data_IF_591023009648
#
_entry.id   IF_591023009648
#
_cell.length_a   1.000
_cell.length_b   1.000
_cell.length_c   1.000
_cell.angle_alpha   90.00
_cell.angle_beta   90.00
_cell.angle_gamma   90.00
#
_symmetry.space_group_name_H-M   'P 1'
#
loop_
_entity.id
_entity.type
_entity.pdbx_description
1 polymer ?
#
# COMPACT_ATOMS: atom_id res chain seq x y z
N UNK A 1 -143.72 -15.34 146.84
CA UNK A 1 -142.12 -15.36 147.79
C UNK A 1 -141.18 -14.06 147.05
N UNK A 2 -140.94 -12.92 147.08
CA UNK A 2 -139.81 -12.30 146.27
C UNK A 2 -138.18 -12.56 146.18
N UNK A 3 -137.51 -12.92 144.99
CA UNK A 3 -136.42 -13.13 145.04
C UNK A 3 -135.44 -11.93 145.18
N UNK A 4 -134.66 -12.39 146.28
CA UNK A 4 -133.39 -11.30 146.88
C UNK A 4 -132.13 -11.18 145.48
N UNK A 5 -131.97 -9.93 145.70
CA UNK A 5 -130.49 -10.05 145.24
C UNK A 5 -129.32 -10.80 144.93
N UNK A 6 -129.08 -11.75 146.37
CA UNK A 6 -128.21 -12.11 146.88
C UNK A 6 -128.50 -13.29 145.73
N UNK A 7 -129.25 -14.09 145.56
CA UNK A 7 -129.94 -15.40 144.73
C UNK A 7 -130.02 -15.03 143.29
N UNK A 8 -129.78 -13.49 142.72
CA UNK A 8 -129.38 -13.22 141.39
C UNK A 8 -128.12 -13.06 141.41
N UNK A 9 -127.52 -12.65 142.10
CA UNK A 9 -125.82 -12.84 141.58
C UNK A 9 -125.35 -14.31 142.26
N UNK A 10 -125.71 -15.22 142.91
CA UNK A 10 -125.40 -16.44 142.93
C UNK A 10 -125.54 -17.28 141.59
N UNK A 11 -127.01 -17.46 141.07
CA UNK A 11 -127.19 -17.67 139.95
C UNK A 11 -126.28 -17.00 138.44
N UNK A 12 -126.23 -15.61 138.89
CA UNK A 12 -124.63 -14.79 137.58
C UNK A 12 -123.64 -15.17 137.74
N UNK A 13 -123.17 -15.43 138.64
CA UNK A 13 -121.71 -16.24 138.97
C UNK A 13 -121.70 -17.46 138.65
N UNK A 14 -122.72 -18.19 139.19
CA UNK A 14 -122.63 -19.90 138.77
C UNK A 14 -122.56 -19.84 137.20
N UNK A 15 -123.57 -18.80 136.08
CA UNK A 15 -123.42 -18.94 134.93
C UNK A 15 -122.39 -18.87 134.44
N UNK A 16 -121.73 -17.54 134.93
CA UNK A 16 -120.40 -16.52 134.41
C UNK A 16 -119.34 -17.99 134.52
N UNK A 17 -119.09 -18.55 136.34
CA UNK A 17 -117.98 -19.53 136.14
C UNK A 17 -118.75 -20.77 135.02
N UNK A 18 -119.51 -21.33 134.75
CA UNK A 18 -120.33 -22.28 133.73
C UNK A 18 -119.86 -21.48 132.09
N UNK A 19 -119.01 -20.32 131.60
CA UNK A 19 -119.08 -20.02 130.99
C UNK A 19 -119.94 -19.52 130.07
N UNK A 20 -120.79 -19.40 130.15
CA UNK A 20 -122.43 -18.48 130.03
C UNK A 20 -122.47 -17.22 130.03
N UNK A 21 -123.17 -16.31 129.34
CA UNK A 21 -123.82 -15.39 129.11
C UNK A 21 -124.55 -15.28 130.01
N UNK A 22 -124.45 -14.51 131.25
CA UNK A 22 -125.33 -14.47 132.47
C UNK A 22 -126.48 -13.23 131.74
N UNK A 23 -127.47 -13.31 130.74
CA UNK A 23 -128.10 -12.66 130.73
C UNK A 23 -129.63 -12.84 131.25
N UNK A 24 -130.27 -11.42 131.60
CA UNK A 24 -131.28 -11.24 131.95
C UNK A 24 -132.61 -12.79 132.08
N UNK A 25 -132.43 -13.02 130.45
CA UNK A 25 -133.47 -14.27 130.56
C UNK A 25 -132.61 -15.82 130.98
N UNK A 26 -131.45 -15.65 130.70
CA UNK A 26 -131.19 -17.09 131.44
C UNK A 26 -131.10 -17.33 133.25
N UNK A 27 -130.74 -15.82 133.73
CA UNK A 27 -130.78 -15.85 135.26
C UNK A 27 -132.62 -15.88 135.73
N UNK A 28 -133.31 -15.51 135.36
CA UNK A 28 -134.64 -15.49 135.06
C UNK A 28 -134.94 -16.69 135.03
N UNK A 29 -134.81 -17.48 133.66
CA UNK A 29 -134.67 -19.23 133.56
C UNK A 29 -134.71 -20.10 134.77
N UNK A 30 -133.13 -19.73 135.22
CA UNK A 30 -132.75 -20.37 136.42
C UNK A 30 -132.85 -20.18 137.61
N UNK A 31 -133.33 -19.12 138.21
CA UNK A 31 -134.43 -18.84 138.91
C UNK A 31 -135.96 -19.08 138.94
N UNK A 32 -136.44 -19.56 138.35
CA UNK A 32 -137.90 -19.68 137.57
C UNK A 32 -139.22 -18.66 138.06
N UNK A 33 -138.81 -17.37 138.47
CA UNK A 33 -139.46 -16.77 138.78
C UNK A 33 -138.97 -15.02 138.46
N UNK A 34 -139.56 -14.15 138.97
CA UNK A 34 -138.86 -12.99 139.03
C UNK A 34 -139.32 -11.86 138.41
N UNK A 35 -139.97 -10.58 138.37
CA UNK A 35 -139.52 -9.58 137.46
C UNK A 35 -137.99 -9.02 137.10
N UNK A 36 -138.32 -8.68 135.47
CA UNK A 36 -137.44 -8.26 135.06
C UNK A 36 -136.47 -7.28 135.12
N UNK A 37 -137.85 -6.21 136.16
CA UNK A 37 -137.32 -5.05 136.19
C UNK A 37 -136.04 -5.27 137.36
N UNK A 38 -136.82 -5.93 138.70
CA UNK A 38 -135.78 -6.36 140.00
C UNK A 38 -134.58 -7.11 139.40
N UNK A 39 -134.41 -7.97 138.65
CA UNK A 39 -133.76 -8.85 137.55
C UNK A 39 -132.27 -8.12 136.99
N UNK A 40 -132.81 -6.85 136.49
CA UNK A 40 -132.06 -5.90 135.72
C UNK A 40 -131.08 -5.21 136.52
N UNK A 41 -131.83 -4.62 137.98
CA UNK A 41 -130.72 -3.46 138.33
C UNK A 41 -129.86 -4.37 138.80
N UNK A 42 -130.03 -5.46 139.37
CA UNK A 42 -129.14 -6.45 140.65
C UNK A 42 -128.39 -6.95 138.96
N UNK A 43 -128.58 -7.46 138.29
CA UNK A 43 -127.73 -7.69 136.98
C UNK A 43 -126.58 -6.68 136.80
N UNK A 44 -127.53 -5.29 136.53
CA UNK A 44 -126.20 -4.30 136.22
C UNK A 44 -125.29 -4.32 137.29
N UNK A 45 -125.52 -3.96 138.54
CA UNK A 45 -124.99 -4.08 139.83
C UNK A 45 -123.98 -5.21 139.81
N UNK A 46 -124.54 -6.53 139.55
CA UNK A 46 -123.27 -7.72 139.45
C UNK A 46 -122.27 -7.74 138.64
N UNK A 47 -122.60 -7.04 137.26
CA UNK A 47 -121.79 -6.52 136.29
C UNK A 47 -120.71 -5.76 136.64
N UNK A 48 -121.26 -4.31 137.52
CA UNK A 48 -120.47 -3.48 137.71
C UNK A 48 -119.77 -3.80 138.57
N UNK A 49 -119.84 -5.22 139.47
CA UNK A 49 -119.22 -5.47 140.63
C UNK A 49 -117.61 -6.43 139.99
N UNK A 50 -117.69 -7.13 138.91
CA UNK A 50 -117.50 -8.07 138.13
C UNK A 50 -116.92 -7.19 137.52
N UNK A 51 -116.83 -6.29 136.59
CA UNK A 51 -116.27 -5.29 135.71
C UNK A 51 -114.54 -4.87 136.78
N UNK A 52 -115.08 -4.17 138.30
CA UNK A 52 -114.30 -4.04 138.68
C UNK A 52 -112.81 -4.71 139.38
N UNK A 53 -113.76 -6.38 139.58
CA UNK A 53 -112.57 -6.78 139.82
C UNK A 53 -111.89 -7.53 138.96
N UNK A 54 -112.13 -7.14 137.94
CA UNK A 54 -111.23 -7.87 136.34
C UNK A 54 -110.51 -6.95 135.68
N UNK A 55 -110.75 -6.32 136.39
CA UNK A 55 -109.20 -4.73 136.20
C UNK A 55 -108.08 -5.52 136.92
N UNK A 56 -107.18 -6.29 136.09
CA UNK A 56 -105.76 -6.30 136.86
C UNK A 56 -105.26 -5.15 136.54
N UNK A 57 -104.84 -4.71 137.99
CA UNK A 57 -103.93 -3.36 137.92
C UNK A 57 -102.65 -4.14 137.85
N UNK A 58 -102.18 -3.76 136.30
CA UNK A 58 -100.78 -3.50 135.62
C UNK A 58 -99.80 -2.12 136.26
N UNK A 59 -99.38 -2.72 137.34
CA UNK A 59 -97.81 -1.91 138.50
C UNK A 59 -97.75 -1.02 137.39
N UNK A 60 -96.42 -0.14 137.27
CA UNK A 60 -96.31 0.32 136.29
C UNK A 60 -94.70 -0.75 136.80
N UNK A 61 -93.67 -1.04 135.97
CA UNK A 61 -92.70 -1.12 136.06
C UNK A 61 -91.55 -0.25 137.12
N UNK A 62 -91.17 -0.92 138.31
CA UNK A 62 -90.31 0.05 139.10
C UNK A 62 -89.22 0.81 138.19
N UNK A 63 -89.24 2.72 138.66
CA UNK A 63 -88.45 3.28 137.68
C UNK A 63 -87.08 3.08 138.26
N UNK A 64 -86.21 2.20 138.53
CA UNK A 64 -85.32 1.30 138.25
C UNK A 64 -84.82 0.55 137.29
N UNK A 65 -86.49 -0.24 137.15
CA UNK A 65 -86.11 -1.38 135.61
C UNK A 65 -86.42 -0.43 134.64
N UNK A 66 -86.96 0.36 134.57
CA UNK A 66 -87.15 1.04 133.31
C UNK A 66 -86.08 2.13 133.43
N UNK A 67 -84.67 2.55 133.89
CA UNK A 67 -84.12 3.08 134.15
C UNK A 67 -82.93 2.06 133.61
N UNK A 68 -82.75 0.78 133.88
CA UNK A 68 -81.78 0.08 133.57
C UNK A 68 -81.63 -0.39 131.91
N UNK A 69 -83.27 -0.49 131.49
CA UNK A 69 -83.27 -1.23 130.59
C UNK A 69 -83.37 0.21 129.86
N UNK A 70 -83.88 1.56 129.81
CA UNK A 70 -82.90 2.73 128.81
C UNK A 70 -81.38 2.77 128.85
N UNK A 71 -81.02 2.68 129.55
CA UNK A 71 -79.18 2.45 129.63
C UNK A 71 -78.67 1.24 128.98
N UNK A 72 -79.08 -0.03 128.90
CA UNK A 72 -79.20 -1.20 128.10
C UNK A 72 -79.45 -0.89 126.61
N UNK A 73 -80.48 -0.31 126.18
CA UNK A 73 -80.95 0.17 125.22
C UNK A 73 -79.64 1.10 124.39
N UNK A 74 -79.32 1.99 124.98
CA UNK A 74 -78.76 3.57 124.78
C UNK A 74 -77.27 2.76 124.28
N UNK A 75 -76.81 1.62 125.49
CA UNK A 75 -75.66 0.76 125.44
C UNK A 75 -75.35 0.20 123.89
N UNK A 76 -76.94 -0.29 123.77
CA UNK A 76 -77.06 -1.17 122.41
C UNK A 76 -76.88 -0.22 121.34
N UNK A 77 -77.24 0.42 121.37
CA UNK A 77 -77.51 1.56 120.31
C UNK A 77 -76.35 2.09 120.11
N UNK A 78 -75.42 2.76 120.94
CA UNK A 78 -74.31 2.99 120.78
C UNK A 78 -73.07 2.49 119.92
N UNK A 79 -73.15 0.65 120.49
CA UNK A 79 -72.45 -0.13 119.80
C UNK A 79 -72.68 -0.22 118.37
N UNK A 80 -74.42 -0.51 118.24
CA UNK A 80 -74.64 -0.59 116.90
C UNK A 80 -74.18 0.71 116.05
N UNK A 81 -74.44 1.88 116.32
CA UNK A 81 -73.84 2.70 115.55
C UNK A 81 -72.61 3.03 115.40
N UNK A 82 -71.37 2.63 116.63
CA UNK A 82 -69.90 2.50 116.29
C UNK A 82 -70.05 1.63 115.12
N UNK A 83 -70.55 0.47 115.34
CA UNK A 83 -69.80 -0.42 113.71
C UNK A 83 -70.75 -0.02 112.59
N UNK A 84 -71.65 0.97 112.81
CA UNK A 84 -72.45 1.05 111.36
C UNK A 84 -71.27 2.38 110.94
N UNK A 85 -70.97 3.37 111.91
CA UNK A 85 -69.73 4.39 111.58
C UNK A 85 -68.73 3.39 110.86
N UNK A 86 -67.91 2.49 111.51
CA UNK A 86 -66.77 1.77 111.34
C UNK A 86 -66.85 1.44 110.14
N UNK A 87 -68.05 0.52 109.74
CA UNK A 87 -67.70 -0.01 108.45
C UNK A 87 -68.09 1.10 107.47
N UNK A 88 -68.75 2.31 107.15
CA UNK A 88 -68.85 3.19 106.43
C UNK A 88 -67.58 4.09 106.29
N UNK A 89 -66.93 3.99 107.61
CA UNK A 89 -65.51 4.71 107.62
C UNK A 89 -65.19 3.31 106.53
N UNK A 90 -64.58 2.07 106.49
CA UNK A 90 -64.03 1.26 105.85
C UNK A 90 -64.43 1.22 104.31
N UNK A 91 -65.72 1.47 104.49
CA UNK A 91 -66.58 1.42 102.86
C UNK A 91 -65.62 2.21 101.81
N UNK A 92 -65.65 3.60 103.01
CA UNK A 92 -65.23 4.90 102.06
C UNK A 92 -63.75 4.76 101.97
N UNK A 93 -62.95 4.27 102.82
CA UNK A 93 -61.56 3.44 102.61
C UNK A 93 -61.17 3.29 101.64
N UNK A 94 -62.32 2.11 101.61
CA UNK A 94 -61.66 0.96 100.24
C UNK A 94 -62.56 1.52 98.73
N UNK A 95 -63.37 2.59 99.03
CA UNK A 95 -63.84 2.97 97.76
C UNK A 95 -62.67 4.37 97.03
N UNK A 96 -62.07 5.23 98.10
CA UNK A 96 -61.36 5.83 97.91
C UNK A 96 -59.59 4.85 97.43
N UNK A 97 -59.58 4.32 98.16
CA UNK A 97 -58.02 3.49 97.23
C UNK A 97 -58.12 2.64 96.31
N UNK A 98 -59.74 2.14 95.81
CA UNK A 98 -60.39 1.90 94.56
C UNK A 98 -60.26 3.11 93.41
N UNK A 99 -60.60 3.80 93.66
CA UNK A 99 -60.54 5.35 92.86
C UNK A 99 -58.80 5.68 92.90
N UNK A 100 -58.17 5.80 93.67
CA UNK A 100 -56.87 5.83 93.82
C UNK A 100 -56.57 5.12 92.68
N UNK A 101 -56.39 3.68 92.73
CA UNK A 101 -55.67 3.12 92.08
C UNK A 101 -56.79 2.65 90.30
N UNK A 102 -57.62 3.14 90.12
CA UNK A 102 -58.35 3.34 88.52
C UNK A 102 -57.67 4.37 88.07
N UNK A 103 -57.52 5.27 88.89
CA UNK A 103 -56.64 7.14 88.64
C UNK A 103 -55.15 6.47 88.41
N UNK A 104 -54.68 5.96 89.11
CA UNK A 104 -53.31 5.61 88.85
C UNK A 104 -53.01 4.89 87.57
N UNK A 105 -53.69 3.54 87.21
CA UNK A 105 -54.04 3.02 86.28
C UNK A 105 -54.21 3.61 84.76
N UNK A 106 -55.22 4.54 85.22
CA UNK A 106 -55.38 5.72 83.78
C UNK A 106 -54.34 6.39 83.64
N UNK A 107 -53.54 6.87 84.40
CA UNK A 107 -52.29 8.17 84.50
C UNK A 107 -51.49 6.49 83.75
N UNK A 108 -50.96 5.94 83.67
CA UNK A 108 -50.28 4.97 83.42
C UNK A 108 -50.14 4.30 81.79
N UNK A 109 -52.22 4.31 81.77
CA UNK A 109 -52.57 4.12 80.26
C UNK A 109 -52.31 4.96 79.32
N UNK A 110 -52.42 6.09 79.89
CA UNK A 110 -52.01 7.55 79.08
C UNK A 110 -50.93 7.94 78.73
N UNK A 111 -49.89 7.74 79.75
CA UNK A 111 -48.42 8.00 79.89
C UNK A 111 -47.75 6.64 78.66
N UNK A 112 -48.42 5.31 78.62
CA UNK A 112 -47.79 4.53 77.81
C UNK A 112 -48.74 4.84 76.30
N UNK A 113 -49.67 5.11 76.07
CA UNK A 113 -50.41 5.35 75.19
C UNK A 113 -49.57 6.68 73.87
N UNK A 114 -49.28 7.62 75.20
CA UNK A 114 -48.47 9.01 74.14
C UNK A 114 -47.13 8.45 73.99
N UNK A 115 -46.41 7.56 75.04
CA UNK A 115 -45.16 6.89 74.29
C UNK A 115 -44.98 6.11 73.17
N UNK A 116 -46.01 5.51 73.08
CA UNK A 116 -46.08 4.90 71.55
C UNK A 116 -46.65 5.04 70.50
N UNK A 117 -47.63 6.37 70.79
CA UNK A 117 -47.70 7.51 69.55
C UNK A 117 -46.74 8.63 69.37
N UNK A 118 -45.71 8.36 70.24
CA UNK A 118 -44.37 8.91 69.86
C UNK A 118 -43.52 8.02 69.22
N UNK A 119 -43.55 6.58 69.43
CA UNK A 119 -42.60 5.83 68.86
C UNK A 119 -43.34 5.38 67.10
N UNK A 120 -44.13 5.35 67.20
CA UNK A 120 -45.03 5.12 66.09
C UNK A 120 -44.82 6.50 64.64
N UNK A 121 -44.77 7.53 66.03
CA UNK A 121 -44.09 9.09 64.50
C UNK A 121 -43.01 8.73 64.51
N UNK A 122 -42.09 8.73 65.51
CA UNK A 122 -40.57 8.79 64.84
C UNK A 122 -40.57 7.46 63.01
N UNK A 123 -41.21 6.13 64.17
CA UNK A 123 -40.85 4.92 63.03
C UNK A 123 -41.52 5.45 61.97
N UNK A 124 -42.45 5.90 61.66
CA UNK A 124 -43.25 6.68 60.03
C UNK A 124 -41.77 7.12 59.08
N UNK A 125 -41.56 8.25 60.41
CA UNK A 125 -40.55 9.18 60.08
C UNK A 125 -39.42 8.85 59.58
N UNK A 126 -38.84 7.94 60.21
CA UNK A 126 -37.92 6.70 59.81
C UNK A 126 -38.32 6.09 58.41
N UNK A 127 -39.16 5.47 58.34
CA UNK A 127 -39.88 5.13 56.94
C UNK A 127 -39.64 5.68 55.83
N UNK A 128 -40.32 7.23 56.17
CA UNK A 128 -40.44 7.98 54.85
C UNK A 128 -38.96 8.59 54.60
N UNK A 129 -38.41 8.58 55.61
CA UNK A 129 -36.66 9.17 55.14
C UNK A 129 -35.99 7.76 54.88
N UNK A 130 -36.11 6.54 54.95
CA UNK A 130 -35.31 5.55 54.19
C UNK A 130 -36.22 5.15 52.68
N UNK A 131 -37.54 5.60 52.55
CA UNK A 131 -37.95 5.47 51.33
C UNK A 131 -38.04 6.45 50.02
N UNK A 132 -36.87 8.07 50.58
CA UNK A 132 -35.96 8.88 50.25
C UNK A 132 -35.10 8.95 49.74
N UNK A 133 -34.29 8.03 50.85
CA UNK A 133 -33.03 7.40 50.18
C UNK A 133 -32.76 6.45 49.24
N UNK A 134 -34.08 5.57 49.29
CA UNK A 134 -33.87 4.28 48.32
C UNK A 134 -34.26 4.79 46.67
N UNK A 135 -35.00 5.88 46.88
CA UNK A 135 -35.68 6.30 45.52
C UNK A 135 -34.40 7.37 45.16
N UNK A 136 -33.59 8.17 45.72
CA UNK A 136 -32.54 8.97 45.38
C UNK A 136 -31.30 7.84 45.07
N UNK A 137 -31.51 6.77 45.69
CA UNK A 137 -30.21 5.69 45.14
C UNK A 137 -30.70 4.95 44.11
N UNK A 138 -31.90 5.06 43.74
CA UNK A 138 -32.90 4.35 42.26
C UNK A 138 -32.25 5.34 40.91
N UNK A 139 -32.70 6.50 41.30
CA UNK A 139 -32.40 7.45 40.75
C UNK A 139 -30.97 7.58 40.14
N UNK A 140 -30.14 7.56 40.99
CA UNK A 140 -28.88 7.42 40.80
C UNK A 140 -27.57 6.04 40.01
N UNK A 141 -28.63 4.99 40.21
CA UNK A 141 -28.23 3.90 39.73
C UNK A 141 -28.47 4.10 38.17
N UNK A 142 -29.86 4.55 38.16
CA UNK A 142 -29.92 4.57 36.64
C UNK A 142 -29.80 5.76 35.84
N UNK A 143 -28.93 7.07 36.70
CA UNK A 143 -28.13 7.72 35.68
C UNK A 143 -27.09 6.88 35.53
N UNK A 144 -26.21 6.22 36.00
CA UNK A 144 -25.27 5.44 36.00
C UNK A 144 -25.11 4.83 34.69
N UNK A 145 -26.61 3.52 34.97
CA UNK A 145 -26.75 2.93 33.99
C UNK A 145 -27.10 3.61 32.40
N UNK A 146 -27.33 4.68 32.71
CA UNK A 146 -27.49 5.93 31.00
C UNK A 146 -25.78 6.32 30.83
N UNK A 147 -25.06 6.64 31.86
CA UNK A 147 -23.91 6.77 31.85
C UNK A 147 -23.01 5.39 31.12
N UNK A 148 -23.34 4.99 31.71
CA UNK A 148 -22.46 3.55 30.57
C UNK A 148 -22.90 2.86 29.70
N UNK A 149 -24.09 2.77 29.60
CA UNK A 149 -24.79 2.82 28.16
C UNK A 149 -23.87 3.73 27.07
N UNK A 150 -24.38 4.81 27.51
CA UNK A 150 -23.31 6.27 26.31
C UNK A 150 -22.42 5.82 25.98
N UNK A 151 -21.41 5.50 26.77
CA UNK A 151 -19.52 4.96 27.10
C UNK A 151 -19.38 3.64 26.06
N UNK A 152 -20.10 2.84 26.31
CA UNK A 152 -19.96 1.53 26.23
C UNK A 152 -20.34 2.11 24.12
N UNK A 153 -21.42 2.59 23.87
CA UNK A 153 -21.80 3.00 22.37
C UNK A 153 -20.71 3.63 21.54
N UNK A 154 -19.84 4.53 22.74
CA UNK A 154 -18.91 5.71 22.17
C UNK A 154 -17.63 4.70 22.15
N UNK A 155 -17.25 3.38 22.86
CA UNK A 155 -16.48 2.63 22.25
C UNK A 155 -16.85 1.72 21.78
N UNK A 156 -18.10 1.16 21.30
CA UNK A 156 -18.57 0.18 19.73
C UNK A 156 -17.92 1.11 18.77
N UNK A 157 -18.55 2.24 18.44
CA UNK A 157 -18.15 3.17 17.24
C UNK A 157 -16.60 3.53 17.39
N UNK A 158 -16.08 4.11 18.38
CA UNK A 158 -14.73 4.01 18.28
C UNK A 158 -13.91 2.83 17.38
N UNK A 159 -14.12 1.61 17.89
CA UNK A 159 -13.93 0.23 17.64
C UNK A 159 -14.26 -0.02 16.07
N UNK A 160 -15.53 0.18 15.92
CA UNK A 160 -15.62 0.11 14.32
C UNK A 160 -14.95 0.92 13.21
N UNK A 161 -14.74 2.56 13.91
CA UNK A 161 -13.74 3.11 12.77
C UNK A 161 -12.19 2.96 13.38
N UNK A 162 -11.61 2.21 13.94
CA UNK A 162 -10.65 1.72 14.21
C UNK A 162 -10.55 0.47 13.09
N UNK A 163 -11.20 -0.22 13.17
CA UNK A 163 -11.48 -1.46 11.94
C UNK A 163 -11.52 -1.07 10.64
N UNK A 164 -12.50 0.08 10.34
CA UNK A 164 -12.74 0.63 9.12
C UNK A 164 -11.10 1.23 8.53
N UNK A 165 -10.46 2.36 9.68
CA UNK A 165 -8.95 2.75 9.26
C UNK A 165 -8.08 2.12 8.96
N UNK A 166 -8.23 0.26 9.43
CA UNK A 166 -7.02 -0.39 9.62
C UNK A 166 -6.86 -1.02 8.41
N UNK A 167 -8.84 -1.18 7.73
CA UNK A 167 -8.71 -1.80 7.12
C UNK A 167 -8.61 -1.05 5.34
N UNK A 168 -8.89 0.63 5.55
CA UNK A 168 -8.27 1.46 4.53
C UNK A 168 -6.57 1.70 4.32
N UNK A 169 -5.99 1.53 5.56
CA UNK A 169 -4.42 1.62 5.79
C UNK A 169 -3.71 0.18 5.01
N UNK A 170 -4.80 -0.98 5.05
CA UNK A 170 -4.07 -2.08 4.62
C UNK A 170 -4.10 -1.87 3.03
N UNK A 171 -5.18 -1.34 2.63
CA UNK A 171 -5.62 -1.36 0.90
C UNK A 171 -4.47 -0.15 0.70
N UNK A 172 -4.37 1.12 1.35
CA UNK A 172 -3.53 2.24 1.20
C UNK A 172 -1.87 1.06 0.89
N UNK A 173 -1.64 0.43 1.72
CA UNK A 173 -0.21 -0.27 1.78
C UNK A 173 -0.37 -1.10 0.20
N UNK A 174 -1.14 -1.54 0.04
CA UNK A 174 -1.32 -2.48 -1.22
C UNK A 174 -0.88 -2.18 -2.16
N UNK A 175 -1.80 -0.71 -2.31
CA UNK A 175 -1.28 0.29 -3.45
C UNK A 175 -0.17 0.67 -3.56
N UNK A 176 0.26 0.72 -2.36
CA UNK A 176 2.12 1.61 -2.61
C UNK A 176 2.58 0.58 -3.19
N UNK A 177 2.38 -0.87 -2.75
CA UNK A 177 3.36 -1.61 -3.09
C UNK A 177 3.37 -2.04 -4.65
N UNK A 178 1.66 -1.67 -5.03
CA UNK A 178 1.67 -2.00 -6.94
C UNK A 178 1.97 -0.96 -7.09
N UNK A 179 1.94 0.66 -6.68
CA UNK A 179 2.78 1.57 -7.58
C UNK A 179 4.12 1.46 -7.48
N UNK A 180 5.23 0.81 -6.32
CA UNK A 180 6.39 0.62 -6.63
C UNK A 180 6.73 -0.50 -7.50
N UNK A 181 6.26 -1.69 -8.00
CA UNK A 181 6.28 -2.66 -8.23
C UNK A 181 6.28 -2.45 -10.07
N UNK A 182 5.36 -1.40 -10.27
CA UNK A 182 5.04 -1.04 -11.46
C UNK A 182 6.13 0.02 -11.57
N UNK A 183 6.66 0.91 -11.11
CA UNK A 183 7.69 2.26 -11.09
C UNK A 183 8.70 1.28 -11.43
N UNK A 184 9.15 0.07 -10.64
CA UNK A 184 10.44 -0.64 -10.71
C UNK A 184 10.09 -1.96 -12.43
N UNK A 185 9.23 -1.91 -12.85
CA UNK A 185 8.84 -2.19 -14.30
C UNK A 185 9.39 -1.06 -15.18
N UNK A 186 8.70 0.05 -15.02
CA UNK A 186 8.72 0.94 -16.02
C UNK A 186 10.77 1.76 -15.65
N UNK A 187 11.30 1.35 -14.71
CA UNK A 187 12.43 1.78 -14.57
C UNK A 187 13.25 0.69 -15.59
N UNK A 188 13.24 -0.18 -15.00
CA UNK A 188 13.56 -1.33 -15.80
C UNK A 188 13.29 -1.33 -17.66
N UNK A 189 12.12 -1.30 -17.83
CA UNK A 189 12.37 -0.55 -19.48
C UNK A 189 12.44 0.39 -19.97
N UNK A 190 12.60 1.65 -18.55
CA UNK A 190 13.82 2.47 -19.30
C UNK A 190 14.88 2.47 -19.54
N UNK A 191 15.78 2.02 -18.94
CA UNK A 191 16.84 1.74 -18.78
C UNK A 191 17.29 0.38 -20.00
N UNK A 192 16.40 -0.86 -20.23
CA UNK A 192 16.67 -1.67 -21.42
C UNK A 192 16.14 -0.91 -22.83
N UNK A 193 15.63 0.57 -22.92
CA UNK A 193 15.25 0.87 -23.72
C UNK A 193 16.55 2.13 -24.43
N UNK A 194 17.64 2.26 -22.94
CA UNK A 194 18.60 3.75 -23.25
C UNK A 194 19.73 2.80 -23.83
N UNK A 195 19.55 1.67 -23.13
CA UNK A 195 20.79 0.16 -23.60
C UNK A 195 20.48 0.20 -25.12
N UNK A 196 19.86 0.07 -25.41
CA UNK A 196 19.16 -0.09 -26.53
C UNK A 196 19.54 1.26 -27.92
N UNK A 197 18.93 2.00 -27.36
CA UNK A 197 19.46 2.87 -27.98
C UNK A 197 20.51 3.97 -28.10
N UNK A 198 21.86 3.25 -26.99
CA UNK A 198 23.01 3.03 -26.88
C UNK A 198 23.54 2.04 -28.14
N UNK A 199 23.36 1.04 -28.05
CA UNK A 199 23.77 -0.34 -29.46
C UNK A 199 23.26 0.38 -30.66
N UNK A 200 22.24 1.05 -30.80
CA UNK A 200 21.60 1.34 -32.02
C UNK A 200 22.76 2.57 -32.63
N UNK A 201 22.82 3.63 -31.63
CA UNK A 201 23.95 4.82 -31.97
C UNK A 201 25.35 4.15 -32.39
N UNK A 202 26.08 2.97 -31.61
CA UNK A 202 26.86 2.80 -31.80
C UNK A 202 26.68 2.02 -33.65
N UNK A 203 26.45 1.15 -33.80
CA UNK A 203 25.63 0.70 -35.12
C UNK A 203 25.98 2.05 -36.31
N UNK A 204 24.78 2.76 -35.90
CA UNK A 204 24.75 3.91 -36.62
C UNK A 204 26.52 4.57 -36.89
N UNK A 205 26.84 4.47 -35.78
CA UNK A 205 28.43 4.98 -36.07
C UNK A 205 29.29 4.45 -36.83
N UNK A 206 29.00 2.97 -36.79
CA UNK A 206 29.78 2.03 -37.62
C UNK A 206 29.69 1.78 -38.97
N UNK A 207 28.23 1.98 -39.39
CA UNK A 207 27.36 1.81 -40.57
C UNK A 207 28.58 3.30 -41.64
N UNK A 208 28.04 4.53 -40.68
CA UNK A 208 28.77 5.91 -41.16
C UNK A 208 30.11 5.64 -41.20
N UNK A 209 31.15 5.18 -40.71
CA UNK A 209 32.51 4.59 -40.60
C UNK A 209 32.39 4.22 -41.76
N UNK A 210 31.64 2.97 -42.31
CA UNK A 210 31.96 1.97 -43.49
C UNK A 210 31.49 3.02 -44.40
N UNK A 211 30.43 3.77 -44.31
CA UNK A 211 29.81 4.67 -45.78
C UNK A 211 31.20 5.27 -46.14
N UNK A 212 31.93 5.99 -45.27
CA UNK A 212 32.63 7.39 -45.36
C UNK A 212 34.14 6.03 -45.84
N UNK A 213 34.42 5.01 -45.34
CA UNK A 213 35.53 4.46 -46.00
C UNK A 213 35.17 3.65 -47.39
N UNK A 214 33.92 3.29 -47.34
CA UNK A 214 33.09 3.30 -49.60
C UNK A 214 33.39 4.22 -50.10
N UNK A 215 33.68 5.50 -50.18
CA UNK A 215 32.80 6.99 -50.89
C UNK A 215 34.63 7.20 -50.89
N UNK A 216 35.98 7.02 -49.60
CA UNK A 216 36.79 7.21 -49.92
C UNK A 216 37.53 5.98 -51.06
N UNK A 217 37.44 4.80 -50.86
CA UNK A 217 37.72 3.40 -51.94
C UNK A 217 37.34 4.25 -53.14
N UNK A 218 35.98 4.74 -53.34
CA UNK A 218 35.35 5.23 -54.67
C UNK A 218 36.01 6.32 -55.31
N UNK A 219 36.57 7.04 -54.23
CA UNK A 219 37.48 7.81 -54.71
C UNK A 219 38.90 7.94 -55.31
N UNK A 220 39.54 7.02 -54.62
CA UNK A 220 40.42 6.68 -55.19
C UNK A 220 40.79 5.70 -56.46
N UNK A 221 39.43 4.59 -56.20
CA UNK A 221 39.10 3.98 -57.60
C UNK A 221 38.64 5.21 -58.52
N UNK A 222 38.27 6.03 -58.83
CA UNK A 222 37.97 7.06 -59.77
C UNK A 222 39.82 7.77 -60.02
N UNK A 223 40.38 8.02 -59.51
CA UNK A 223 41.33 9.10 -59.28
C UNK A 223 42.35 7.58 -60.02
N UNK A 224 42.59 6.85 -59.83
CA UNK A 224 43.08 5.23 -60.54
C UNK A 224 42.68 5.41 -61.93
N UNK A 225 40.74 5.25 -61.74
CA UNK A 225 40.68 4.95 -63.26
C UNK A 225 41.33 6.31 -64.30
N UNK A 226 41.04 7.57 -63.60
CA UNK A 226 41.37 8.77 -64.31
C UNK A 226 43.26 8.92 -64.91
N UNK A 227 43.87 7.98 -63.65
CA UNK A 227 45.45 7.82 -64.25
C UNK A 227 45.35 6.36 -65.20
N UNK A 228 44.76 5.79 -65.23
CA UNK A 228 44.79 4.69 -66.24
C UNK A 228 44.01 5.39 -67.81
N UNK A 229 43.09 6.12 -67.72
CA UNK A 229 42.55 6.57 -68.94
C UNK A 229 43.62 7.38 -69.32
N UNK A 230 44.43 8.46 -68.67
CA UNK A 230 45.36 9.78 -68.96
C UNK A 230 46.19 8.64 -69.59
N UNK A 231 47.13 7.46 -69.15
CA UNK A 231 47.88 6.99 -69.69
C UNK A 231 47.45 6.25 -70.72
N UNK A 232 46.28 5.51 -70.72
CA UNK A 232 45.68 4.98 -72.16
C UNK A 232 46.02 6.06 -73.46
N UNK A 233 45.78 7.21 -72.62
CA UNK A 233 45.64 8.20 -74.21
C UNK A 233 46.96 8.85 -74.33
N UNK A 234 47.88 8.64 -73.39
CA UNK A 234 49.35 9.02 -73.30
C UNK A 234 49.68 7.97 -74.30
N UNK A 235 49.55 6.83 -73.99
CA UNK A 235 49.94 5.10 -75.55
C UNK A 235 49.35 5.79 -76.18
N UNK A 236 48.08 5.72 -76.54
CA UNK A 236 47.44 6.64 -77.97
C UNK A 236 48.15 7.41 -78.80
N UNK A 237 48.35 8.16 -78.27
CA UNK A 237 49.30 9.66 -78.33
C UNK A 237 50.57 9.11 -78.77
N UNK A 238 51.61 8.28 -77.81
CA UNK A 238 52.94 8.06 -78.53
C UNK A 238 52.92 6.76 -79.65
N UNK A 239 51.42 6.07 -79.64
CA UNK A 239 51.58 5.43 -80.69
C UNK A 239 51.52 5.85 -82.25
N UNK A 240 50.78 6.71 -81.92
CA UNK A 240 50.10 7.71 -83.38
C UNK A 240 51.44 8.36 -83.72
N UNK A 241 52.29 8.72 -82.97
CA UNK A 241 53.96 9.40 -82.95
C UNK A 241 54.57 8.10 -83.77
N UNK A 242 54.78 7.04 -82.80
CA UNK A 242 55.31 6.31 -83.21
C UNK A 242 55.22 5.68 -84.95
N UNK A 243 53.64 5.45 -85.25
CA UNK A 243 53.24 5.43 -86.35
C UNK A 243 53.73 6.38 -87.64
N UNK A 244 53.55 7.50 -87.10
CA UNK A 244 53.98 8.65 -87.54
C UNK A 244 55.60 8.75 -88.31
N UNK A 245 56.01 8.54 -86.94
CA UNK A 245 57.80 8.20 -87.46
C UNK A 245 58.14 6.96 -88.26
N UNK A 246 57.53 5.64 -88.41
CA UNK A 246 57.41 4.95 -88.89
C UNK A 246 56.82 5.20 -90.41
N UNK A 247 56.21 5.73 -90.64
CA UNK A 247 55.53 5.97 -92.35
C UNK A 247 56.30 7.09 -92.34
N UNK A 248 56.76 8.37 -92.02
CA UNK A 248 58.28 9.19 -92.28
C UNK A 248 59.37 7.87 -92.57
N UNK A 249 59.42 7.36 -91.56
CA UNK A 249 61.09 6.24 -91.94
C UNK A 249 60.88 5.35 -93.09
N UNK A 250 59.66 4.82 -93.32
CA UNK A 250 58.98 4.18 -94.15
C UNK A 250 59.35 4.64 -95.50
N UNK A 251 58.59 5.65 -95.85
CA UNK A 251 58.89 7.47 -96.51
C UNK A 251 60.35 7.61 -97.00
N UNK A 252 61.02 7.55 -96.00
CA UNK A 252 62.72 7.76 -96.50
C UNK A 252 63.06 6.47 -97.03
N UNK A 253 63.09 5.21 -96.39
CA UNK A 253 63.18 4.12 -97.12
C UNK A 253 62.96 4.14 -98.35
N UNK A 254 61.70 4.38 -98.34
CA UNK A 254 61.39 3.92 -99.70
C UNK A 254 62.10 5.41 -101.00
N UNK A 255 62.58 6.32 -100.08
CA UNK A 255 63.30 7.41 -101.50
C UNK A 255 64.66 7.05 -101.21
N UNK A 256 65.06 6.23 -100.07
CA UNK A 256 66.87 5.70 -100.07
C UNK A 256 66.98 4.80 -101.49
N UNK A 257 65.22 3.50 -101.25
CA UNK A 257 65.58 2.88 -102.23
C UNK A 257 64.84 3.00 -103.89
N UNK A 258 64.66 4.33 -104.08
CA UNK A 258 64.55 5.11 -105.70
C UNK A 258 65.96 5.67 -105.95
N UNK A 259 66.47 6.50 -104.87
CA UNK A 259 68.19 6.75 -104.93
C UNK A 259 68.97 5.52 -105.02
N UNK A 260 68.43 4.54 -104.18
CA UNK A 260 69.43 3.01 -104.80
C UNK A 260 69.20 2.47 -106.10
N UNK A 261 67.97 2.33 -106.75
CA UNK A 261 67.50 2.05 -108.29
C UNK A 261 68.31 3.22 -109.01
N UNK A 262 68.28 4.59 -108.55
CA UNK A 262 68.81 5.69 -109.76
C UNK A 262 70.11 5.71 -109.73
N UNK A 263 70.67 5.03 -108.92
CA UNK A 263 72.22 4.69 -108.39
C UNK A 263 72.75 3.62 -109.45
N UNK A 264 71.87 2.60 -108.72
CA UNK A 264 71.92 1.05 -109.19
C UNK A 264 71.95 1.08 -111.36
N UNK A 265 71.14 2.11 -111.57
CA UNK A 265 70.70 2.51 -113.01
C UNK A 265 71.86 3.53 -114.11
N UNK A 266 72.81 3.91 -112.85
CA UNK A 266 73.43 4.97 -113.30
C UNK A 266 75.46 4.51 -113.54
N UNK A 267 75.17 3.04 -112.06
CA UNK A 267 76.67 2.48 -112.06
C UNK A 267 76.09 1.15 -113.40
N UNK A 268 75.21 0.89 -113.92
CA UNK A 268 74.59 -0.54 -115.13
C UNK A 268 75.05 1.03 -116.32
N UNK A 269 74.62 2.01 -116.12
CA UNK A 269 75.18 2.84 -117.59
C UNK A 269 76.76 2.88 -117.63
N UNK A 270 77.11 2.98 -116.34
CA UNK A 270 78.44 3.55 -116.38
C UNK A 270 79.36 1.73 -117.03
N UNK A 271 78.61 0.62 -116.65
CA UNK A 271 79.51 -0.36 -116.40
C UNK A 271 78.94 -0.64 -118.16
N UNK A 272 78.13 -0.45 -118.90
CA UNK A 272 77.65 -0.72 -120.28
C UNK A 272 78.94 0.60 -121.14
N UNK A 273 79.06 1.19 -120.55
CA UNK A 273 79.74 2.45 -121.12
C UNK A 273 81.61 1.95 -121.16
N UNK A 274 81.92 1.50 -119.88
CA UNK A 274 83.03 0.92 -119.92
C UNK A 274 83.33 -0.44 -120.95
N UNK A 275 82.06 -1.38 -120.74
CA UNK A 275 82.43 -2.58 -121.53
C UNK A 275 82.91 -1.64 -123.27
N UNK A 276 81.95 -0.88 -123.47
CA UNK A 276 81.75 -0.28 -124.72
C UNK A 276 83.35 0.41 -124.93
N UNK A 277 83.89 1.09 -123.96
CA UNK A 277 85.05 1.12 -123.76
C UNK A 277 86.19 0.39 -124.20
N UNK A 278 85.76 -0.37 -123.60
CA UNK A 278 87.00 -1.91 -123.39
C UNK A 278 86.84 -2.85 -124.79
N UNK A 279 86.04 -3.10 -125.55
CA UNK A 279 85.35 -3.54 -126.42
C UNK A 279 86.47 -2.67 -127.73
N UNK A 280 86.20 -1.02 -128.01
CA UNK A 280 86.85 -0.15 -128.39
C UNK A 280 88.32 -0.40 -128.62
N UNK A 281 88.82 -0.50 -127.51
CA UNK A 281 90.40 -0.76 -126.92
C UNK A 281 91.25 -1.81 -127.50
N UNK A 282 89.97 -2.94 -127.04
CA UNK A 282 90.72 -4.18 -127.43
C UNK A 282 90.66 -4.02 -129.26
N UNK A 283 89.83 -3.54 -129.73
CA UNK A 283 89.80 -3.41 -131.10
C UNK A 283 91.13 -2.82 -131.93
N UNK A 284 91.42 -1.23 -131.23
CA UNK A 284 92.68 -0.71 -131.47
C UNK A 284 93.87 -1.39 -131.20
N UNK A 285 93.85 -1.98 -130.13
CA UNK A 285 95.40 -3.26 -129.83
C UNK A 285 95.49 -4.15 -130.62
N UNK A 286 94.39 -4.94 -131.39
CA UNK A 286 94.24 -5.88 -132.19
C UNK A 286 95.04 -5.63 -133.80
N UNK A 287 94.55 -4.21 -134.21
CA UNK A 287 95.24 -3.62 -135.83
C UNK A 287 96.47 -2.68 -135.35
N UNK A 288 97.12 -2.68 -133.83
CA UNK A 288 98.44 -2.45 -133.72
C UNK A 288 99.11 -3.77 -133.16
N UNK A 289 98.49 -4.81 -133.02
CA UNK A 289 99.35 -6.03 -133.27
C UNK A 289 99.72 -6.78 -134.61
N UNK A 290 98.43 -6.72 -135.61
CA UNK A 290 98.66 -6.60 -136.83
C UNK A 290 99.58 -5.93 -137.30
N UNK A 291 100.04 -4.51 -137.13
CA UNK A 291 100.82 -3.65 -138.03
C UNK A 291 102.56 -3.90 -137.57
N UNK A 292 102.91 -4.55 -135.67
CA UNK A 292 104.01 -5.19 -135.33
C UNK A 292 104.59 -6.27 -136.12
N UNK A 293 103.48 -7.28 -136.40
CA UNK A 293 103.70 -8.43 -137.27
C UNK A 293 104.16 -8.34 -138.94
N UNK A 294 103.78 -7.10 -139.29
CA UNK A 294 103.60 -6.73 -140.59
C UNK A 294 105.38 -6.20 -140.24
N UNK A 295 105.82 -5.31 -139.93
CA UNK A 295 106.84 -4.73 -139.80
C UNK A 295 108.13 -5.49 -138.99
N UNK A 296 108.27 -7.06 -138.94
CA UNK A 296 108.85 -8.33 -138.16
C UNK A 296 109.23 -8.61 -139.25
N UNK A 297 108.27 -9.15 -140.20
CA UNK A 297 108.44 -9.64 -141.79
C UNK A 297 109.57 -8.95 -142.47
N UNK A 298 109.01 -7.48 -142.55
CA UNK A 298 110.16 -6.67 -143.24
C UNK A 298 111.70 -6.54 -142.68
N UNK A 299 111.92 -6.88 -141.62
CA UNK A 299 113.38 -6.65 -140.89
C UNK A 299 113.70 -8.15 -141.48
N UNK A 300 113.38 -9.03 -141.17
CA UNK A 300 114.19 -10.53 -141.18
C UNK A 300 114.27 -10.63 -142.91
N UNK A 301 113.31 -10.31 -143.84
CA UNK A 301 113.52 -10.14 -145.01
C UNK A 301 114.82 -9.25 -145.60
N UNK A 302 114.70 -8.07 -144.74
CA UNK A 302 116.51 -7.02 -145.07
C UNK A 302 117.33 -7.61 -144.54
N UNK A 303 117.40 -8.74 -143.16
CA UNK A 303 118.51 -9.45 -142.90
C UNK A 303 119.21 -10.09 -144.08
N UNK A 304 117.98 -11.15 -144.79
CA UNK A 304 118.70 -12.37 -146.26
C UNK A 304 119.77 -11.45 -146.87
N UNK A 305 118.40 -10.31 -147.62
CA UNK A 305 119.69 -9.47 -148.52
C UNK A 305 120.65 -8.96 -147.99
N UNK A 306 121.21 -8.33 -146.93
CA UNK A 306 122.18 -7.81 -146.41
C UNK A 306 123.45 -8.68 -146.30
N UNK A 307 123.05 -10.45 -145.92
CA UNK A 307 123.82 -11.62 -146.34
C UNK A 307 124.45 -11.52 -147.42
N UNK A 308 123.54 -11.94 -148.48
CA UNK A 308 123.87 -11.94 -150.42
C UNK A 308 124.89 -10.41 -150.22
N UNK A 309 124.62 -9.38 -150.12
CA UNK A 309 125.75 -8.71 -150.48
C UNK A 309 127.22 -8.55 -150.03
N UNK A 310 126.67 -9.31 -149.01
CA UNK A 310 128.67 -8.76 -148.34
C UNK A 310 129.33 -10.21 -148.78
N UNK A 311 128.92 -11.01 -149.93
CA UNK A 311 129.52 -12.21 -150.56
C UNK A 311 129.88 -11.97 -151.85
N UNK A 312 129.27 -10.99 -152.88
CA UNK A 312 129.61 -10.63 -153.56
C UNK A 312 130.86 -9.47 -153.73
N UNK A 313 130.72 -8.49 -152.27
CA UNK A 313 132.37 -7.79 -152.41
C UNK A 313 133.53 -7.95 -151.67
N UNK A 314 133.48 -9.30 -151.36
CA UNK A 314 134.90 -10.08 -151.00
C UNK A 314 135.76 -11.16 -152.38
N UNK A 315 134.34 -11.43 -153.23
CA UNK A 315 135.21 -11.64 -154.70
C UNK A 315 135.86 -10.42 -155.69
N UNK A 316 135.05 -9.17 -154.69
CA UNK A 316 135.81 -8.07 -156.28
C UNK A 316 136.81 -7.62 -155.49
N UNK A 317 137.34 -7.36 -153.74
CA UNK A 317 138.38 -6.86 -153.49
C UNK A 317 139.70 -7.57 -153.99
N UNK A 318 140.26 -8.30 -153.86
CA UNK A 318 140.87 -9.55 -154.32
C UNK A 318 141.94 -8.99 -156.13
N UNK A 319 140.81 -8.34 -156.80
CA UNK A 319 141.08 -8.10 -158.29
C UNK A 319 141.84 -6.75 -158.16
N UNK A 320 141.43 -5.92 -157.25
CA UNK A 320 142.11 -4.58 -157.27
C UNK A 320 144.04 -4.74 -156.70
N UNK A 321 144.52 -5.44 -156.07
CA UNK A 321 145.73 -5.64 -155.72
C UNK A 321 146.51 -5.92 -156.58
N UNK A 322 146.52 -6.25 -157.65
CA UNK A 322 147.06 -6.47 -159.07
C UNK A 322 147.76 -5.13 -159.94
N UNK A 323 147.48 -4.03 -159.67
CA UNK A 323 147.48 -3.25 -160.65
C UNK A 323 148.33 -2.01 -160.25
N UNK A 324 148.44 -1.43 -158.65
CA UNK A 324 149.29 -0.19 -158.22
C UNK A 324 150.52 -0.21 -158.69
N UNK A 325 151.40 -1.39 -158.49
CA UNK A 325 153.10 -1.76 -158.43
C UNK A 325 153.48 -1.49 -159.67
N UNK A 326 153.30 -0.98 -160.67
CA UNK A 326 153.87 -1.06 -162.15
C UNK A 326 154.04 0.47 -161.98
N UNK A 327 153.81 1.90 -161.16
CA UNK A 327 153.98 3.26 -162.13
C UNK A 327 154.23 3.80 -160.81
N UNK A 328 155.38 4.29 -160.27
CA UNK A 328 156.11 5.29 -160.17
C UNK A 328 157.94 4.91 -159.42
N UNK A 329 158.89 5.57 -160.10
CA UNK A 329 160.15 6.22 -159.57
C UNK A 329 160.49 7.03 -160.56
N UNK A 330 160.94 8.64 -159.82
CA UNK A 330 161.12 9.46 -159.77
C UNK A 330 160.50 10.64 -160.18
N UNK A 331 160.88 12.01 -159.42
CA UNK A 331 161.81 12.20 -158.40
C UNK A 331 161.21 13.61 -157.84
N UNK A 332 161.07 14.13 -156.78
CA UNK A 332 161.71 14.54 -155.57
C UNK A 332 161.98 15.87 -155.68
N UNK A 333 161.48 16.89 -155.19
CA UNK A 333 161.89 17.90 -154.42
C UNK A 333 161.27 18.46 -152.90
N UNK A 334 161.55 17.94 -151.92
CA UNK A 334 160.72 18.19 -150.85
C UNK A 334 159.86 19.00 -150.07
N UNK A 335 158.47 18.73 -150.21
CA UNK A 335 157.70 19.40 -148.77
C UNK A 335 157.20 18.10 -147.71
N UNK A 336 157.94 18.69 -146.54
CA UNK A 336 158.18 17.87 -145.04
C UNK A 336 157.01 18.18 -144.68
N UNK A 337 156.11 16.59 -144.06
CA UNK A 337 154.90 16.42 -143.07
C UNK A 337 153.87 16.39 -143.40
N UNK A 338 153.48 15.28 -144.46
CA UNK A 338 152.10 14.81 -144.60
C UNK A 338 152.37 13.20 -144.53
N UNK A 339 151.47 12.66 -143.49
CA UNK A 339 151.53 11.18 -143.56
C UNK A 339 150.14 10.82 -142.48
N UNK A 340 148.96 9.96 -142.22
CA UNK A 340 148.99 9.27 -143.14
C UNK A 340 147.40 9.25 -143.19
N UNK A 341 146.67 8.64 -144.71
CA UNK A 341 145.84 8.07 -144.98
C UNK A 341 144.17 8.59 -144.42
N UNK A 342 143.37 9.64 -145.01
CA UNK A 342 142.59 9.72 -146.09
C UNK A 342 141.69 8.91 -146.42
N UNK A 343 140.06 8.68 -146.53
CA UNK A 343 139.13 9.41 -147.44
C UNK A 343 139.30 8.47 -148.50
#
# INVERSE_FOLDING_TARGET
MAISKEQIFAVADELDAAGQNPTLANVRKQLGSGSFTTISEAMNEWRARKASQAAPIREPAPQAITDKLAELGGDLWAVALEMANNRLAAEREALEAVRQETEAARQEAAELADQLTGELDEAKARVAALEAVEAAAKGEADELRGKLAATSERAATAEARAGELRTELDHAHQEARQARAERDKAQERATASADQVEALRADLAAANSRTAEIERRAGELRADLERANQATDQARAAQAEQRKATEVAAAERDQVRAELVKVQAKAEAAEQAHQEQRKAMAAEAHRQAERLTAAQGERDQAKRDAAQAREEAAGLRGRLEALETVMAQGRAADPTSGGRKKT
#
